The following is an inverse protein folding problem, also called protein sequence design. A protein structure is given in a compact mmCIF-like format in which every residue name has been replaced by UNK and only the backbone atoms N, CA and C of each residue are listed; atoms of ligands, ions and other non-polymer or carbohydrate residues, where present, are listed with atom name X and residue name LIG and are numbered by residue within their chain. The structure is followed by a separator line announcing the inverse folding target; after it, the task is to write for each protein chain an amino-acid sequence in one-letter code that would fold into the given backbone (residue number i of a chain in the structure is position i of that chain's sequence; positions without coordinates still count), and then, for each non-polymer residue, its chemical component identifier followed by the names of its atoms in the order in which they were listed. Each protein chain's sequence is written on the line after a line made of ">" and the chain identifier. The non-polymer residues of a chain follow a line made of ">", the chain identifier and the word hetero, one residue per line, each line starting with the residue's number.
data_IF_558412008866
#
_entry.id   IF_558412008866
#
_cell.length_a   1.000
_cell.length_b   1.000
_cell.length_c   1.000
_cell.angle_alpha   90.00
_cell.angle_beta   90.00
_cell.angle_gamma   90.00
#
_symmetry.space_group_name_H-M   'P 1'
#
loop_
_entity.id
_entity.type
_entity.pdbx_description
1 polymer ?
#
# COMPACT_ATOMS: atom_id res chain seq x y z
N UNK A 1 12.37 0.18 19.34
CA UNK A 1 12.74 -0.89 20.02
C UNK A 1 10.75 -1.01 20.12
N UNK A 2 10.04 -1.73 19.22
CA UNK A 2 8.93 -1.96 18.21
C UNK A 2 8.57 -3.01 19.49
N UNK A 3 7.57 -2.49 20.28
CA UNK A 3 6.25 -3.01 21.11
C UNK A 3 4.73 -2.79 19.96
N UNK A 4 4.48 -4.32 20.32
CA UNK A 4 3.78 -4.32 19.50
C UNK A 4 2.49 -3.09 19.29
N UNK A 5 2.02 -3.10 20.14
CA UNK A 5 1.53 -1.50 20.93
C UNK A 5 1.81 -0.44 19.60
N UNK A 6 2.99 -0.07 19.41
CA UNK A 6 3.46 0.83 18.34
C UNK A 6 2.57 0.60 17.17
N UNK A 7 2.73 -0.72 16.95
CA UNK A 7 1.96 -1.01 15.48
C UNK A 7 0.96 -0.69 15.09
N UNK A 8 -0.08 0.10 15.80
CA UNK A 8 -0.98 0.44 15.76
C UNK A 8 -0.87 1.97 15.45
N UNK A 9 0.01 2.33 15.76
CA UNK A 9 0.46 4.15 15.52
C UNK A 9 1.16 3.96 14.03
N UNK A 10 1.99 2.73 14.00
CA UNK A 10 2.40 2.98 12.72
C UNK A 10 1.37 3.04 11.64
N UNK A 11 0.66 1.75 11.56
CA UNK A 11 -0.67 1.73 10.59
C UNK A 11 -1.30 2.82 10.19
N UNK A 12 -1.76 3.50 11.33
CA UNK A 12 -2.49 4.40 11.09
C UNK A 12 -1.53 5.92 10.42
N UNK A 13 -0.26 6.13 11.31
CA UNK A 13 0.75 7.09 10.23
C UNK A 13 0.84 6.27 8.92
N UNK A 14 1.11 5.32 8.52
CA UNK A 14 1.44 5.10 7.10
C UNK A 14 -0.28 5.58 6.38
N UNK A 15 -1.49 5.45 6.67
CA UNK A 15 -2.50 5.58 6.53
C UNK A 15 -2.47 6.91 5.75
N UNK A 16 -2.07 7.87 6.67
CA UNK A 16 -1.79 9.71 6.83
C UNK A 16 -1.30 9.83 5.77
N UNK A 17 0.34 9.15 5.35
CA UNK A 17 0.84 9.79 4.37
C UNK A 17 0.37 8.88 3.02
N UNK A 18 -0.41 7.91 3.08
CA UNK A 18 -0.73 7.63 1.62
C UNK A 18 -1.88 8.15 1.21
N UNK A 19 -2.81 8.72 1.94
CA UNK A 19 -4.43 9.72 2.11
C UNK A 19 -3.60 11.19 1.43
N UNK A 20 -2.68 11.51 1.90
CA UNK A 20 -2.06 13.24 1.36
C UNK A 20 -1.80 13.14 -0.38
N UNK A 21 -1.16 11.83 -0.43
CA UNK A 21 -0.37 11.67 -1.73
C UNK A 21 -2.05 11.49 -2.76
N UNK A 22 -2.11 12.64 -3.35
CA UNK A 22 -3.18 13.35 -4.49
C UNK A 22 -3.28 11.77 -5.53
N UNK A 23 -2.14 11.78 -6.10
CA UNK A 23 -1.62 10.73 -7.30
C UNK A 23 -2.24 9.53 -6.90
N UNK A 24 -1.58 8.94 -5.90
CA UNK A 24 -2.30 7.38 -5.07
C UNK A 24 -3.85 7.76 -5.03
N UNK A 25 -4.38 8.70 -4.04
CA UNK A 25 -5.77 8.51 -4.18
C UNK A 25 -6.71 8.70 -5.56
N UNK A 26 -6.42 10.02 -6.58
CA UNK A 26 -6.76 9.51 -8.09
C UNK A 26 -6.48 7.86 -8.36
N UNK A 27 -5.45 7.43 -8.53
CA UNK A 27 -5.23 5.74 -9.06
C UNK A 27 -6.10 4.82 -8.30
N UNK A 28 -6.17 4.75 -7.53
CA UNK A 28 -7.42 4.27 -6.04
C UNK A 28 -8.98 4.57 -6.51
N UNK A 29 -9.12 5.64 -6.65
CA UNK A 29 -10.74 6.06 -6.94
C UNK A 29 -11.11 6.00 -8.40
N UNK A 30 -10.15 6.64 -9.07
CA UNK A 30 -10.95 6.90 -10.50
C UNK A 30 -10.49 5.58 -11.63
N UNK A 31 -11.97 5.20 -11.76
CA UNK A 31 -11.70 3.43 -12.69
C UNK A 31 -11.70 3.65 -13.98
N UNK A 32 -11.06 4.87 -14.10
CA UNK A 32 -10.65 5.22 -15.56
C UNK A 32 -9.58 5.18 -16.64
N UNK A 33 -9.43 5.70 -17.55
CA UNK A 33 -7.86 5.08 -18.76
C UNK A 33 -6.32 6.55 -18.42
N UNK A 34 -6.75 7.19 -17.54
CA UNK A 34 -6.06 8.33 -17.44
C UNK A 34 -6.34 9.20 -15.67
N UNK A 35 -6.30 8.07 -14.92
CA UNK A 35 -6.51 8.64 -13.87
C UNK A 35 -5.99 9.84 -13.22
N UNK A 36 -4.93 10.28 -13.46
CA UNK A 36 -3.78 11.04 -13.20
C UNK A 36 -4.33 12.57 -13.34
N UNK A 37 -5.16 12.90 -14.53
CA UNK A 37 -5.28 13.74 -14.90
C UNK A 37 -6.67 14.15 -14.76
N UNK A 38 -7.56 13.50 -13.47
CA UNK A 38 -8.55 13.96 -13.00
C UNK A 38 -8.48 15.31 -12.17
N UNK A 39 -9.63 15.43 -11.24
CA UNK A 39 -9.62 16.67 -10.41
C UNK A 39 -9.12 15.67 -8.69
N UNK A 40 -8.26 16.36 -8.33
CA UNK A 40 -8.03 16.12 -6.74
C UNK A 40 -8.75 15.96 -6.03
N UNK A 41 -8.60 14.87 -5.04
CA UNK A 41 -9.96 14.13 -4.20
C UNK A 41 -9.96 15.31 -2.97
N UNK A 42 -11.50 15.48 -2.70
CA UNK A 42 -11.49 16.50 -1.57
C UNK A 42 -10.57 15.73 -0.38
N UNK A 43 -10.73 16.24 0.90
CA UNK A 43 -10.72 15.84 2.10
C UNK A 43 -11.55 14.12 2.62
N UNK A 44 -12.51 14.93 2.53
CA UNK A 44 -13.22 13.88 2.92
C UNK A 44 -13.88 12.61 1.72
N UNK A 45 -13.10 12.92 0.35
CA UNK A 45 -13.22 11.58 -0.12
C UNK A 45 -12.14 11.06 -0.03
N UNK A 46 -11.11 11.52 0.09
CA UNK A 46 -9.26 10.61 0.75
C UNK A 46 -9.74 9.83 1.98
N UNK A 47 -10.28 10.89 2.80
CA UNK A 47 -10.28 10.06 4.11
C UNK A 47 -11.28 8.45 3.79
N UNK A 48 -12.74 8.83 2.99
CA UNK A 48 -13.44 7.67 2.75
C UNK A 48 -11.95 6.24 2.10
N UNK A 49 -11.17 6.81 1.30
CA UNK A 49 -10.64 5.60 0.73
C UNK A 49 -10.19 4.55 2.46
N UNK A 50 -9.67 5.40 3.43
CA UNK A 50 -9.42 4.27 4.22
C UNK A 50 -10.28 3.36 4.39
N UNK A 51 -11.75 3.17 4.08
CA UNK A 51 -12.80 2.23 4.65
C UNK A 51 -13.18 1.31 3.09
N UNK A 52 -12.79 1.86 1.92
CA UNK A 52 -13.59 1.62 0.91
C UNK A 52 -12.20 1.20 -0.33
N UNK A 53 -11.10 1.91 -0.10
CA UNK A 53 -10.28 1.09 -0.90
C UNK A 53 -8.84 0.66 -0.23
N UNK A 54 -8.38 1.33 1.09
CA UNK A 54 -7.27 0.87 1.48
C UNK A 54 -7.20 0.50 2.87
N UNK A 55 -7.06 -0.71 3.06
CA UNK A 55 -7.53 -1.77 4.09
C UNK A 55 -6.53 -2.55 5.32
N UNK A 56 -6.55 -2.21 6.82
CA UNK A 56 -5.42 -2.61 7.46
C UNK A 56 -5.36 -4.30 7.27
N UNK A 57 -5.89 -5.03 6.80
CA UNK A 57 -5.80 -6.27 7.15
C UNK A 57 -5.99 -6.73 5.56
N UNK A 58 -5.41 -8.13 5.23
CA UNK A 58 -5.20 -8.81 4.10
C UNK A 58 -7.12 -8.93 3.65
N UNK A 59 -7.30 -8.30 2.46
CA UNK A 59 -8.19 -7.94 2.13
C UNK A 59 -8.50 -8.81 0.88
N UNK A 60 -9.78 -9.99 0.80
CA UNK A 60 -9.99 -10.92 -0.44
C UNK A 60 -11.07 -9.71 -1.28
N UNK A 61 -10.54 -8.84 -2.65
CA UNK A 61 -12.15 -8.85 -3.05
C UNK A 61 -12.90 -9.57 -3.44
N UNK A 62 -14.34 -9.64 -2.92
CA UNK A 62 -15.05 -10.46 -2.96
C UNK A 62 -15.50 -10.47 -4.73
N UNK A 63 -16.55 -10.91 -4.91
CA UNK A 63 -17.27 -10.73 -6.10
C UNK A 63 -18.03 -9.39 -6.63
N UNK A 64 -17.42 -8.43 -6.15
CA UNK A 64 -17.44 -6.92 -6.29
C UNK A 64 -17.81 -6.71 -7.81
N UNK A 65 -19.04 -6.08 -8.22
CA UNK A 65 -19.53 -5.83 -9.34
C UNK A 65 -18.62 -5.08 -10.01
N UNK A 66 -18.01 -3.62 -9.37
CA UNK A 66 -17.51 -2.77 -9.56
C UNK A 66 -16.16 -2.94 -9.93
N UNK A 67 -15.71 -2.37 -11.43
CA UNK A 67 -14.23 -2.54 -11.59
C UNK A 67 -13.26 -1.34 -10.17
N UNK A 68 -12.50 -1.87 -9.86
CA UNK A 68 -11.80 -1.29 -8.65
C UNK A 68 -9.86 -1.11 -8.23
N UNK A 69 -9.56 -0.81 -7.22
CA UNK A 69 -8.29 -0.89 -7.06
C UNK A 69 -8.17 -0.95 -5.58
N UNK A 70 -7.25 -1.62 -5.30
CA UNK A 70 -8.01 -2.07 -3.27
C UNK A 70 -6.14 -2.12 -2.94
N UNK A 71 -5.63 -2.16 -1.89
CA UNK A 71 -4.38 -2.21 -0.71
C UNK A 71 -4.80 -2.31 0.25
N UNK A 72 -4.55 -3.62 0.55
CA UNK A 72 -4.20 -3.80 1.56
C UNK A 72 -2.72 -3.44 2.07
N UNK A 73 -3.00 -2.89 3.84
CA UNK A 73 -1.32 -2.74 4.67
C UNK A 73 -1.65 -3.74 5.74
N UNK A 74 -0.68 -4.09 6.00
CA UNK A 74 -0.37 -4.73 7.36
C UNK A 74 0.86 -5.36 7.60
N UNK A 75 1.36 -5.48 9.09
CA UNK A 75 2.68 -6.04 9.14
C UNK A 75 2.66 -7.23 9.44
N UNK A 76 3.94 -8.02 9.01
CA UNK A 76 4.19 -9.33 9.25
C UNK A 76 5.82 -9.70 9.28
N UNK A 77 5.71 -11.06 9.66
CA UNK A 77 7.34 -11.69 9.86
C UNK A 77 8.00 -11.03 10.84
N UNK A 78 7.53 -10.76 11.98
CA UNK A 78 7.58 -10.44 13.20
C UNK A 78 8.99 -11.70 14.12
N UNK A 79 10.00 -11.38 13.90
CA UNK A 79 11.18 -11.64 14.40
C UNK A 79 11.80 -11.42 15.44
N UNK A 80 12.67 -11.98 16.04
CA UNK A 80 13.43 -11.42 17.50
C UNK A 80 14.66 -11.19 16.22
N UNK A 81 15.33 -10.13 16.57
CA UNK A 81 16.82 -9.42 15.60
C UNK A 81 17.92 -10.52 16.19
N UNK A 82 18.74 -11.06 15.62
CA UNK A 82 19.51 -11.89 15.74
C UNK A 82 20.40 -11.63 16.91
N UNK A 83 21.25 -10.50 17.07
CA UNK A 83 21.84 -9.89 17.74
C UNK A 83 21.50 -9.05 19.07
N UNK A 84 19.85 -8.61 19.01
CA UNK A 84 19.49 -7.95 20.56
C UNK A 84 18.01 -9.35 20.91
N UNK A 85 18.42 -9.42 21.40
CA UNK A 85 16.92 -10.25 22.31
C UNK A 85 15.98 -9.26 22.89
N UNK A 86 15.81 -8.54 22.75
CA UNK A 86 14.70 -7.18 22.99
C UNK A 86 14.43 -6.77 21.86
N UNK A 87 14.75 -6.69 20.87
CA UNK A 87 14.23 -6.02 19.77
C UNK A 87 13.57 -7.08 18.51
N UNK A 88 12.46 -6.55 17.99
CA UNK A 88 11.06 -7.12 17.25
C UNK A 88 11.67 -6.63 15.66
N UNK A 89 11.68 -7.39 15.11
CA UNK A 89 11.81 -6.86 13.47
C UNK A 89 10.35 -7.33 12.72
N UNK A 90 10.21 -6.57 12.05
CA UNK A 90 9.01 -6.85 11.50
C UNK A 90 8.85 -6.25 9.92
N UNK A 91 7.78 -6.68 8.95
CA UNK A 91 7.70 -6.46 7.53
C UNK A 91 6.35 -5.57 7.27
N UNK A 92 6.57 -4.56 6.24
CA UNK A 92 5.41 -3.93 6.34
C UNK A 92 5.11 -4.76 4.90
N UNK A 93 3.81 -5.21 4.85
CA UNK A 93 3.60 -5.82 3.53
C UNK A 93 2.50 -5.10 3.01
N UNK A 94 2.39 -4.91 1.81
CA UNK A 94 1.31 -3.68 1.10
C UNK A 94 0.99 -4.48 0.05
N UNK A 95 -0.38 -5.16 -0.40
CA UNK A 95 -1.17 -5.69 -1.37
C UNK A 95 -1.52 -4.51 -2.21
N UNK A 96 -1.39 -4.70 -3.47
CA UNK A 96 -1.91 -4.01 -4.59
C UNK A 96 -2.64 -4.84 -5.52
N UNK A 97 -3.59 -4.29 -5.31
CA UNK A 97 -4.95 -5.18 -5.61
C UNK A 97 -6.27 -4.47 -7.25
N UNK A 98 -5.83 -4.69 -8.12
CA UNK A 98 -6.50 -4.60 -9.33
C UNK A 98 -7.51 -5.20 -9.97
N UNK A 99 -8.52 -4.76 -10.13
CA UNK A 99 -9.35 -5.34 -11.54
C UNK A 99 -9.02 -5.16 -12.94
N UNK A 100 -8.55 -6.62 -13.24
CA UNK A 100 -7.96 -6.94 -14.79
C UNK A 100 -8.48 -5.67 -15.93
N UNK A 101 -9.56 -5.44 -15.75
CA UNK A 101 -9.94 -4.79 -16.95
C UNK A 101 -9.58 -3.42 -16.58
N UNK A 102 -9.05 -2.93 -15.88
CA UNK A 102 -8.79 -1.42 -15.52
C UNK A 102 -6.95 -1.31 -15.48
N UNK A 103 -6.37 -2.72 -15.37
CA UNK A 103 -4.90 -2.48 -15.17
C UNK A 103 -4.15 -1.90 -16.31
N UNK A 104 -4.70 -1.56 -17.41
CA UNK A 104 -3.72 -0.74 -18.55
C UNK A 104 -4.56 0.22 -18.49
N UNK A 105 -3.82 1.37 -18.30
CA UNK A 105 -4.22 2.96 -18.29
C UNK A 105 -3.78 3.14 -19.85
N UNK A 106 -5.19 2.89 -20.83
CA UNK A 106 -5.32 3.23 -21.85
C UNK A 106 -5.15 4.67 -22.86
N UNK A 107 -4.12 4.86 -24.02
CA UNK A 107 -3.62 5.90 -24.43
C UNK A 107 -2.60 6.94 -23.17
N UNK A 108 -2.04 6.43 -22.74
CA UNK A 108 -1.09 6.64 -21.79
C UNK A 108 0.32 5.95 -21.78
N UNK A 109 0.23 4.70 -22.17
CA UNK A 109 1.69 3.87 -22.25
C UNK A 109 1.74 3.44 -20.81
N UNK A 110 0.73 3.87 -20.05
CA UNK A 110 1.34 3.35 -18.25
C UNK A 110 0.34 2.43 -18.06
N UNK A 111 1.02 1.34 -16.98
CA UNK A 111 0.03 0.12 -16.12
C UNK A 111 -0.47 1.02 -14.57
N UNK A 112 -1.45 0.89 -14.56
CA UNK A 112 -2.36 0.91 -12.59
C UNK A 112 -1.34 0.51 -11.92
N UNK A 113 -0.95 -0.89 -11.60
CA UNK A 113 0.06 -1.55 -10.69
C UNK A 113 1.04 -0.90 -10.59
N UNK A 114 2.01 -0.59 -11.68
CA UNK A 114 3.44 0.06 -11.79
C UNK A 114 3.12 1.70 -11.47
N UNK A 115 2.62 2.41 -11.43
CA UNK A 115 2.10 3.80 -11.09
C UNK A 115 1.92 3.52 -9.38
N UNK A 116 0.84 2.83 -9.48
CA UNK A 116 0.70 2.97 -7.73
C UNK A 116 2.14 2.36 -7.03
N UNK A 117 2.59 1.02 -7.65
CA UNK A 117 3.73 0.68 -7.02
C UNK A 117 4.96 1.97 -6.97
N UNK A 118 5.15 2.98 -8.04
CA UNK A 118 6.09 4.09 -8.13
C UNK A 118 5.50 4.87 -6.76
N UNK A 119 4.12 4.82 -6.37
CA UNK A 119 3.91 6.21 -5.77
C UNK A 119 3.75 5.62 -4.46
N UNK A 120 3.71 4.49 -4.24
CA UNK A 120 4.14 4.22 -2.65
C UNK A 120 5.56 4.02 -2.47
N UNK A 121 6.74 3.61 -3.82
CA UNK A 121 7.48 3.65 -2.88
C UNK A 121 8.48 4.52 -3.27
N UNK A 122 8.00 5.94 -3.62
CA UNK A 122 8.38 7.15 -3.30
C UNK A 122 7.97 7.53 -1.96
N UNK A 123 6.77 7.72 -1.15
CA UNK A 123 6.36 7.18 0.08
C UNK A 123 6.89 6.25 0.97
N UNK A 124 7.15 5.37 0.96
CA UNK A 124 7.82 4.09 1.79
C UNK A 124 9.25 3.78 1.78
N UNK A 125 9.77 4.36 0.54
CA UNK A 125 11.30 3.63 -0.07
C UNK A 125 12.57 4.59 1.30
N UNK A 126 13.46 4.19 1.81
CA UNK A 126 14.16 5.34 2.70
C UNK A 126 13.56 6.51 3.02
N UNK A 127 12.25 6.60 3.05
CA UNK A 127 11.56 8.13 3.89
C UNK A 127 11.94 7.46 5.75
N UNK A 128 11.58 8.53 6.24
CA UNK A 128 11.11 8.49 7.62
C UNK A 128 9.58 8.58 7.60
N UNK A 129 8.66 7.17 7.56
CA UNK A 129 7.31 8.32 7.69
C UNK A 129 6.63 7.75 9.08
N UNK A 130 6.52 9.18 9.52
CA UNK A 130 6.25 9.45 11.19
C UNK A 130 6.67 8.50 11.95
N UNK A 131 8.05 8.18 12.53
CA UNK A 131 8.30 7.29 13.70
C UNK A 131 8.61 6.45 13.15
N UNK A 132 8.82 5.97 12.45
CA UNK A 132 9.42 4.86 11.75
C UNK A 132 10.67 4.71 11.20
N UNK A 133 12.12 4.12 11.39
CA UNK A 133 13.10 4.35 12.03
C UNK A 133 13.65 4.58 10.29
N UNK A 134 13.34 3.74 9.31
CA UNK A 134 13.50 3.15 7.99
C UNK A 134 13.12 2.39 7.78
N UNK A 135 12.58 2.64 6.42
CA UNK A 135 11.79 1.29 5.26
C UNK A 135 12.77 0.94 4.58
N UNK A 136 13.04 -0.29 4.45
CA UNK A 136 14.24 -0.53 2.98
C UNK A 136 13.41 -1.78 2.28
N UNK A 137 13.04 -1.34 1.02
CA UNK A 137 12.08 -2.74 -0.03
C UNK A 137 12.62 -4.13 0.34
N UNK A 138 12.51 -4.80 0.42
CA UNK A 138 12.94 -6.33 0.29
C UNK A 138 12.70 -6.97 -0.36
N UNK A 139 11.45 -7.16 -0.85
CA UNK A 139 10.65 -8.00 -2.37
C UNK A 139 9.39 -7.63 -2.97
N UNK A 140 9.36 -7.99 -4.01
CA UNK A 140 8.30 -7.55 -5.03
C UNK A 140 7.44 -9.31 -5.57
N UNK A 141 5.79 -9.47 -5.64
CA UNK A 141 5.96 -10.24 -6.29
C UNK A 141 5.03 -10.55 -6.98
N UNK A 142 4.46 -10.98 -8.45
CA UNK A 142 3.18 -10.93 -8.63
C UNK A 142 2.32 -11.71 -7.85
N UNK A 143 0.94 -11.14 -7.66
CA UNK A 143 -0.31 -12.32 -7.02
C UNK A 143 -1.19 -12.16 -7.73
N UNK A 144 -2.54 -13.18 -7.82
CA UNK A 144 -3.03 -13.31 -8.49
C UNK A 144 -4.25 -14.17 -7.79
N UNK A 145 -5.65 -12.66 -6.85
CA UNK A 145 -6.42 -13.26 -5.62
C UNK A 145 -7.37 -14.26 -6.68
N UNK A 146 -7.76 -13.82 -7.70
CA UNK A 146 -8.93 -14.02 -8.14
C UNK A 146 -9.25 -14.32 -9.63
N UNK A 147 -10.16 -14.87 -10.42
CA UNK A 147 -10.47 -14.77 -11.75
C UNK A 147 -10.17 -12.93 -12.37
N UNK A 148 -10.49 -12.18 -11.63
CA UNK A 148 -10.88 -10.57 -11.82
C UNK A 148 -10.14 -9.72 -11.46
N UNK A 149 -9.18 -10.44 -10.37
CA UNK A 149 -8.09 -9.65 -9.38
C UNK A 149 -6.70 -9.98 -9.78
N UNK A 150 -5.96 -8.86 -10.08
CA UNK A 150 -4.51 -9.46 -9.82
C UNK A 150 -3.61 -8.52 -9.40
N UNK A 151 -2.42 -8.36 -8.75
CA UNK A 151 -1.66 -7.30 -8.69
C UNK A 151 -0.48 -7.84 -8.42
N UNK A 152 0.23 -7.02 -7.15
CA UNK A 152 1.46 -6.57 -7.05
C UNK A 152 1.10 -6.72 -5.10
N UNK A 153 2.29 -7.51 -5.02
CA UNK A 153 2.51 -8.18 -3.02
C UNK A 153 4.22 -7.36 -2.93
N UNK A 154 4.17 -6.25 -2.02
CA UNK A 154 5.55 -5.85 -2.09
C UNK A 154 5.49 -6.05 -0.33
N UNK A 155 6.95 -6.03 -0.10
CA UNK A 155 7.68 -6.36 1.37
C UNK A 155 8.96 -5.33 1.47
N UNK A 156 8.55 -4.22 2.31
CA UNK A 156 9.35 -3.50 2.93
C UNK A 156 9.98 -4.16 4.64
N UNK A 157 11.28 -4.20 5.05
CA UNK A 157 11.61 -4.64 5.87
C UNK A 157 12.29 -2.89 6.69
N UNK A 158 11.69 -3.55 8.02
CA UNK A 158 11.69 -2.15 9.02
C UNK A 158 12.89 -2.56 10.21
N UNK A 159 14.27 -2.29 9.78
CA UNK A 159 15.67 -2.66 10.64
C UNK A 159 15.38 -1.46 12.02
N UNK A 160 14.90 -2.17 12.92
CA UNK A 160 15.84 -1.23 13.90
C UNK A 160 16.84 -1.17 14.63
N UNK A 161 17.70 -1.51 13.90
CA UNK A 161 19.12 -1.98 14.24
C UNK A 161 19.75 -0.56 13.73
N UNK A 162 20.52 0.53 14.45
CA UNK A 162 21.69 1.08 13.68
C UNK A 162 22.79 0.26 14.01
#
# INVERSE_FOLDING_TARGET
>A
MAKFEQLNQYVTNIFSVLIENQDLCKLLFYAVDDPLSEVDLTEDQRFELLHTHIYPMPKIPGEQSAQSSFLSIYFDNFKLANENKGIKDSSLVIDILIHNEIWNLHGTGLFRPYSILSEIDKMVNNERVAGIKKMEFDRGRLIRYNADYSGYQVTYSMSSVN
#
